data_IF_430188468551
#
_entry.id   IF_430188468551
#
_cell.length_a   1.000
_cell.length_b   1.000
_cell.length_c   1.000
_cell.angle_alpha   90.00
_cell.angle_beta   90.00
_cell.angle_gamma   90.00
#
_symmetry.space_group_name_H-M   'P 1'
#
loop_
_entity.id
_entity.type
_entity.pdbx_description
1 polymer ?
#
# COMPACT_ATOMS: atom_id res chain seq x y z
N UNK A 1 6.89 27.12 11.81
CA UNK A 1 6.23 26.53 10.49
C UNK A 1 5.88 24.94 11.00
N UNK A 2 4.03 24.96 11.24
CA UNK A 2 3.88 23.64 11.24
C UNK A 2 3.78 22.91 10.20
N UNK A 3 4.56 21.89 9.81
CA UNK A 3 4.44 20.86 9.16
C UNK A 3 3.61 19.82 9.06
N UNK A 4 2.78 19.10 8.11
CA UNK A 4 2.38 18.10 8.48
C UNK A 4 2.38 16.86 7.62
N UNK A 5 2.70 15.75 7.58
CA UNK A 5 2.97 14.78 6.50
C UNK A 5 1.66 14.10 6.29
N UNK A 6 1.22 14.27 5.22
CA UNK A 6 0.00 13.86 4.52
C UNK A 6 0.60 12.18 3.48
N UNK A 7 0.25 10.99 3.98
CA UNK A 7 0.61 10.08 3.22
C UNK A 7 -0.59 9.68 2.36
N UNK A 8 -0.19 9.20 1.39
CA UNK A 8 -1.74 9.08 0.22
C UNK A 8 -1.40 7.49 -0.18
N UNK A 9 -2.11 6.55 0.66
CA UNK A 9 -1.86 5.22 0.66
C UNK A 9 -2.88 4.49 -0.16
N UNK A 10 -2.96 4.82 -1.99
CA UNK A 10 -3.99 4.47 -2.52
C UNK A 10 -2.84 3.07 -4.04
N UNK A 11 -3.34 2.77 -4.67
CA UNK A 11 -3.54 1.95 -5.56
C UNK A 11 -3.04 0.19 -5.20
N UNK A 12 -3.54 -0.44 -6.14
CA UNK A 12 -3.73 -1.57 -5.99
C UNK A 12 -2.61 -2.75 -6.25
N UNK A 13 -1.50 -1.92 -7.38
CA UNK A 13 -0.68 -2.83 -7.22
C UNK A 13 -0.40 -3.65 -8.73
N UNK A 14 -1.22 -3.93 -9.47
CA UNK A 14 -1.27 -5.45 -9.88
C UNK A 14 -0.41 -5.58 -11.27
N UNK A 15 0.44 -4.58 -11.16
CA UNK A 15 2.12 -5.06 -12.02
C UNK A 15 2.87 -5.47 -11.53
N UNK A 16 2.80 -5.82 -9.97
CA UNK A 16 4.05 -6.56 -8.84
C UNK A 16 2.92 -7.90 -8.65
N UNK A 17 2.57 -8.50 -8.91
CA UNK A 17 1.74 -9.49 -8.82
C UNK A 17 2.99 -10.46 -9.44
N UNK A 18 3.30 -11.54 -8.72
CA UNK A 18 2.22 -12.32 -7.35
C UNK A 18 2.66 -11.57 -6.16
N UNK A 19 3.10 -11.23 -6.04
CA UNK A 19 3.36 -10.17 -4.16
C UNK A 19 1.99 -9.45 -4.01
N UNK A 20 2.09 -8.47 -4.77
CA UNK A 20 1.00 -7.55 -4.98
C UNK A 20 -0.67 -8.16 -5.04
N UNK A 21 -1.35 -7.78 -4.16
CA UNK A 21 -2.88 -8.13 -4.37
C UNK A 21 -3.98 -6.98 -3.97
N UNK A 22 -5.40 -7.27 -4.26
CA UNK A 22 -6.32 -6.34 -4.15
C UNK A 22 -6.30 -6.14 -3.07
N UNK A 23 -5.97 -6.95 -1.64
CA UNK A 23 -6.35 -7.08 -0.20
C UNK A 23 -5.02 -7.18 0.21
N UNK A 24 -4.04 -6.93 -0.56
CA UNK A 24 -2.54 -6.70 0.08
C UNK A 24 -1.70 -5.90 -1.18
N UNK A 25 -1.99 -4.16 -0.65
CA UNK A 25 -1.66 -3.57 -2.40
C UNK A 25 -0.65 -3.06 -2.00
N UNK A 26 0.23 -2.97 -3.34
CA UNK A 26 1.86 -2.72 -3.41
C UNK A 26 2.22 -1.57 -1.76
N UNK A 27 1.80 -0.43 -0.98
CA UNK A 27 2.14 0.01 -0.17
C UNK A 27 2.50 -0.43 1.25
N UNK A 28 1.74 -1.91 1.29
CA UNK A 28 2.08 -2.94 2.34
C UNK A 28 3.61 -3.83 1.74
N UNK A 29 3.65 -3.93 0.69
CA UNK A 29 5.35 -4.85 0.24
C UNK A 29 6.49 -4.52 0.96
N UNK A 30 6.89 -5.48 1.40
CA UNK A 30 8.37 -4.61 2.29
C UNK A 30 9.35 -4.70 1.38
N UNK A 31 10.39 -3.91 0.99
CA UNK A 31 11.31 -3.13 0.16
C UNK A 31 12.55 -2.41 1.17
N UNK A 32 13.73 -3.28 0.99
CA UNK A 32 14.42 -2.92 1.95
C UNK A 32 14.89 -2.78 3.45
N UNK A 33 13.66 -4.39 3.82
CA UNK A 33 13.75 -4.42 5.27
C UNK A 33 12.42 -3.70 5.99
N UNK A 34 11.59 -2.78 5.58
CA UNK A 34 10.60 -2.12 6.00
C UNK A 34 9.13 -1.67 5.08
N UNK A 35 8.22 -2.06 5.02
CA UNK A 35 6.93 -0.80 4.25
C UNK A 35 7.26 0.12 3.00
N UNK A 36 6.71 0.13 2.04
CA UNK A 36 6.65 1.46 1.46
C UNK A 36 6.06 2.35 2.29
N UNK A 37 5.00 1.99 2.66
CA UNK A 37 3.72 2.60 3.83
C UNK A 37 5.07 3.29 4.60
N UNK A 38 5.22 2.87 5.70
CA UNK A 38 6.21 2.61 6.75
C UNK A 38 7.72 3.83 6.14
N UNK A 39 8.27 3.61 4.96
CA UNK A 39 9.18 4.40 4.76
C UNK A 39 8.95 5.65 4.54
N UNK A 40 7.65 6.08 3.85
CA UNK A 40 6.84 6.86 3.75
C UNK A 40 6.76 8.29 5.07
N UNK A 41 6.28 7.15 6.01
CA UNK A 41 5.38 7.91 6.96
C UNK A 41 7.44 8.21 8.32
N UNK A 42 8.21 7.39 7.75
CA UNK A 42 9.37 7.78 8.49
C UNK A 42 10.54 8.94 7.83
N UNK A 43 9.94 9.28 6.47
CA UNK A 43 10.32 10.17 5.81
C UNK A 43 9.63 11.24 6.47
N UNK A 44 8.73 11.65 6.30
CA UNK A 44 7.56 12.57 7.03
C UNK A 44 8.51 12.94 8.71
N UNK A 45 8.56 11.65 9.16
CA UNK A 45 9.30 12.02 10.91
C UNK A 45 10.41 12.50 11.07
N UNK A 46 11.30 12.16 9.67
CA UNK A 46 13.15 13.00 9.64
C UNK A 46 12.62 14.38 8.75
N UNK A 47 11.66 15.11 8.64
CA UNK A 47 11.05 16.10 8.40
C UNK A 47 11.06 17.39 9.51
N UNK A 48 11.11 16.12 10.67
CA UNK A 48 10.54 16.73 12.12
C UNK A 48 9.38 17.12 12.47
N UNK A 49 8.31 16.30 11.87
CA UNK A 49 6.97 16.47 12.07
C UNK A 49 6.32 14.63 12.84
N UNK A 50 5.71 15.05 13.76
CA UNK A 50 5.37 13.61 14.39
C UNK A 50 3.35 13.72 13.84
N UNK A 51 3.24 14.84 13.69
CA UNK A 51 1.64 14.74 12.50
C UNK A 51 1.47 14.20 11.45
N UNK A 52 0.70 13.53 11.46
CA UNK A 52 0.71 12.01 10.01
C UNK A 52 -0.60 12.28 9.77
N UNK A 53 -1.50 12.52 8.80
CA UNK A 53 -2.23 11.83 8.02
C UNK A 53 -2.29 11.21 6.99
N UNK A 54 -2.65 10.01 7.17
CA UNK A 54 -3.21 9.00 6.09
C UNK A 54 -4.16 8.87 5.79
N UNK A 55 -4.19 8.98 4.06
CA UNK A 55 -5.56 8.49 3.05
C UNK A 55 -5.11 7.38 2.49
N UNK A 56 -6.24 6.62 2.93
CA UNK A 56 -6.37 5.51 2.61
C UNK A 56 -7.95 4.60 1.72
N UNK A 57 -8.01 3.35 1.12
CA UNK A 57 -9.39 2.60 1.22
C UNK A 57 -9.95 2.55 3.11
N UNK A 58 -10.57 2.36 3.21
CA UNK A 58 -11.23 1.89 4.73
C UNK A 58 -10.84 0.35 4.50
N UNK A 59 -11.19 -0.40 3.60
CA UNK A 59 -10.60 -1.81 3.20
C UNK A 59 -9.26 -2.32 4.00
N UNK A 60 -8.32 -1.08 3.70
CA UNK A 60 -6.56 -0.79 4.58
C UNK A 60 -6.63 -0.64 5.43
N UNK A 61 -7.69 -0.05 6.31
CA UNK A 61 -7.51 0.90 7.29
C UNK A 61 -6.89 -0.17 8.64
N UNK A 62 -6.80 -1.75 8.31
CA UNK A 62 -6.05 -2.14 9.62
C UNK A 62 -4.86 -2.24 9.09
N UNK A 63 -4.66 -2.39 7.95
CA UNK A 63 -2.83 -2.91 7.53
C UNK A 63 -2.19 -1.14 7.63
N UNK A 64 -2.96 -0.24 7.18
CA UNK A 64 -2.32 1.10 7.84
C UNK A 64 -2.03 0.89 9.09
N UNK A 65 -2.84 0.85 10.18
CA UNK A 65 -2.70 0.94 11.39
C UNK A 65 -1.98 0.22 11.77
N UNK A 66 -1.36 -0.89 11.66
CA UNK A 66 -0.44 -2.50 11.72
C UNK A 66 0.82 -1.61 11.95
N UNK A 67 1.28 -0.73 10.45
CA UNK A 67 2.50 -0.49 9.74
C UNK A 67 3.13 0.51 10.79
N UNK A 68 1.27 1.74 10.94
CA UNK A 68 1.96 2.66 12.71
C UNK A 68 2.46 1.84 13.56
N UNK A 69 2.06 0.94 13.77
CA UNK A 69 1.98 0.43 14.96
C UNK A 69 3.16 -0.39 15.21
N UNK A 70 3.88 -0.64 14.16
CA UNK A 70 5.02 -1.55 13.94
C UNK A 70 6.31 -0.36 13.90
N UNK A 71 5.93 1.18 13.99
CA UNK A 71 7.37 1.77 14.40
C UNK A 71 7.60 2.01 15.55
N UNK A 72 9.09 2.24 15.52
CA UNK A 72 9.69 2.38 16.87
C UNK A 72 9.23 4.29 17.44
N UNK A 73 9.14 4.68 16.44
CA UNK A 73 8.44 5.86 16.82
C UNK A 73 7.01 6.57 16.20
N UNK A 74 5.84 6.34 17.49
CA UNK A 74 4.34 5.89 16.53
C UNK A 74 4.28 7.70 16.76
N UNK A 75 3.48 8.21 15.36
CA UNK A 75 3.26 9.24 14.88
C UNK A 75 2.10 9.73 15.48
N UNK A 76 1.61 10.98 15.59
CA UNK A 76 -0.16 12.10 15.83
C UNK A 76 -0.93 11.20 15.03
N UNK A 77 -1.12 10.11 14.71
CA UNK A 77 -2.21 9.36 13.24
C UNK A 77 -3.37 9.58 12.95
N UNK A 78 -3.61 10.53 12.05
CA UNK A 78 -5.18 10.79 11.48
C UNK A 78 -5.16 9.87 10.21
N UNK A 79 -6.20 8.55 10.32
CA UNK A 79 -6.81 8.28 9.31
C UNK A 79 -8.18 8.91 8.51
N UNK A 80 -8.10 9.24 7.30
CA UNK A 80 -8.91 9.60 6.49
C UNK A 80 -9.17 8.25 5.42
N UNK A 81 -10.40 7.75 5.97
CA UNK A 81 -10.98 6.13 5.40
C UNK A 81 -11.56 6.39 3.80
N UNK A 82 -11.40 6.37 2.80
CA UNK A 82 -12.26 6.72 1.51
C UNK A 82 -12.88 5.28 1.14
N UNK A 83 -14.49 5.35 0.78
CA UNK A 83 -15.13 4.01 1.13
C UNK A 83 -14.95 3.74 -0.62
N UNK A 84 -14.19 4.45 -1.48
CA UNK A 84 -13.90 4.27 -2.76
C UNK A 84 -12.54 4.88 -3.64
N UNK A 85 -11.94 4.49 -4.04
CA UNK A 85 -10.95 5.33 -4.81
C UNK A 85 -11.55 6.33 -5.77
N UNK A 86 -10.79 7.58 -5.67
CA UNK A 86 -11.03 8.94 -6.31
C UNK A 86 -9.92 9.99 -6.94
N UNK A 87 -8.77 9.17 -6.67
CA UNK A 87 -7.57 9.87 -7.85
C UNK A 87 -7.41 10.53 -6.33
N UNK A 88 -6.14 11.55 -6.24
CA UNK A 88 -5.52 12.30 -5.67
C UNK A 88 -6.28 13.58 -5.37
N UNK A 89 -6.92 14.56 -6.46
CA UNK A 89 -7.12 15.67 -5.99
C UNK A 89 -8.24 15.50 -4.93
N UNK A 90 -9.55 14.80 -4.87
CA UNK A 90 -9.92 14.07 -3.49
C UNK A 90 -9.66 13.95 -2.17
N UNK A 91 -8.40 12.79 -2.37
CA UNK A 91 -7.54 12.44 -1.22
C UNK A 91 -7.00 13.81 -0.84
N UNK A 92 -5.93 15.00 -1.34
CA UNK A 92 -5.59 15.92 -0.65
C UNK A 92 -7.12 16.38 -0.57
N UNK A 93 -7.63 16.58 -1.17
CA UNK A 93 -9.15 18.33 -0.54
C UNK A 93 -9.54 17.57 0.81
N UNK A 94 -9.77 16.41 1.40
CA UNK A 94 -9.76 15.81 2.13
C UNK A 94 -8.87 15.98 3.43
N UNK A 95 -7.75 15.90 2.95
CA UNK A 95 -5.87 16.06 4.02
C UNK A 95 -6.31 17.38 4.28
N UNK A 96 -6.57 18.20 3.41
CA UNK A 96 -6.26 19.89 3.86
C UNK A 96 -7.47 20.58 4.38
N UNK A 97 -8.51 20.00 4.11
CA UNK A 97 -9.41 20.16 5.05
C UNK A 97 -9.49 19.41 6.92
N UNK A 98 -8.73 18.41 6.94
CA UNK A 98 -8.15 17.87 8.04
C UNK A 98 -7.55 18.73 8.65
N UNK A 99 -6.16 19.06 8.05
CA UNK A 99 -4.71 19.68 8.85
C UNK A 99 -5.40 21.60 8.82
N UNK A 100 -6.25 21.89 8.05
CA UNK A 100 -6.77 23.07 8.23
C UNK A 100 -7.60 23.47 9.46
N UNK A 101 -8.35 22.45 9.79
CA UNK A 101 -9.29 22.29 11.06
C UNK A 101 -8.71 22.01 12.27
N UNK A 102 -7.72 21.23 12.07
CA UNK A 102 -6.72 20.56 13.21
C UNK A 102 -5.90 21.85 13.75
N UNK A 103 -4.57 22.10 12.58
CA UNK A 103 -3.88 23.15 12.76
C UNK A 103 -3.49 24.63 12.06
N UNK A 104 -4.93 24.52 11.49
CA UNK A 104 -5.18 26.05 11.15
C UNK A 104 -4.63 26.40 9.48
N UNK A 105 -5.08 26.95 8.41
CA UNK A 105 -4.46 27.08 7.07
C UNK A 105 -3.47 27.58 6.81
N UNK A 106 -2.70 28.31 7.82
CA UNK A 106 -1.29 28.30 7.21
C UNK A 106 -0.62 26.63 7.52
N UNK A 107 -1.03 26.00 8.31
CA UNK A 107 -0.55 24.90 8.04
C UNK A 107 0.60 24.07 6.93
N UNK A 108 1.40 23.54 6.80
CA UNK A 108 2.31 23.15 5.26
C UNK A 108 2.29 21.66 5.54
N UNK A 109 1.36 21.16 4.22
CA UNK A 109 1.29 19.99 4.43
C UNK A 109 2.19 19.72 3.05
N UNK A 110 3.29 18.33 3.65
CA UNK A 110 4.09 17.58 3.04
C UNK A 110 3.27 16.62 2.52
N UNK A 111 2.85 16.58 1.21
CA UNK A 111 1.58 15.09 0.78
C UNK A 111 3.05 14.41 -0.22
N UNK A 112 3.04 13.05 0.59
CA UNK A 112 4.08 11.89 0.18
C UNK A 112 3.32 10.79 -0.31
N UNK A 113 3.43 10.55 -1.66
CA UNK A 113 2.55 8.54 -2.03
C UNK A 113 3.27 7.81 -0.99
N UNK A 114 2.58 6.65 -1.10
CA UNK A 114 3.43 5.35 0.12
C UNK A 114 3.92 4.61 -0.30
N UNK A 115 3.94 5.12 -2.06
CA UNK A 115 4.64 3.43 -2.68
C UNK A 115 5.58 3.94 -3.75
N UNK A 116 6.53 5.03 -3.12
CA UNK A 116 7.89 5.24 -3.38
C UNK A 116 9.09 5.33 -2.47
N UNK A 117 10.06 4.65 -3.86
CA UNK A 117 11.18 4.47 -2.62
C UNK A 117 12.06 5.92 -3.00
N UNK A 118 13.09 6.31 -2.13
CA UNK A 118 13.59 7.33 -1.57
C UNK A 118 14.83 6.79 -1.04
N UNK A 119 15.93 6.67 -1.41
CA UNK A 119 16.85 5.88 -0.94
C UNK A 119 17.75 6.64 -0.01
N UNK A 120 18.28 7.98 -0.49
CA UNK A 120 18.82 8.93 0.43
C UNK A 120 17.80 10.12 0.48
N UNK A 121 17.20 9.82 2.16
CA UNK A 121 16.44 9.99 3.48
C UNK A 121 17.15 11.99 3.33
N UNK A 122 18.28 12.34 3.44
CA UNK A 122 19.38 13.23 4.17
C UNK A 122 18.99 14.13 3.14
N UNK A 123 19.19 13.48 1.51
CA UNK A 123 18.91 14.65 0.88
C UNK A 123 17.00 15.27 0.09
N UNK A 124 16.44 13.97 0.64
CA UNK A 124 14.85 14.15 1.10
C UNK A 124 14.93 15.46 1.61
N UNK A 125 15.13 15.41 3.08
CA UNK A 125 14.80 16.19 3.77
C UNK A 125 15.06 17.54 3.57
N UNK A 126 16.40 17.90 3.13
CA UNK A 126 16.58 19.29 2.73
C UNK A 126 16.01 19.84 1.81
N UNK A 127 15.17 18.57 0.70
CA UNK A 127 14.68 19.21 -0.28
C UNK A 127 12.82 19.66 0.39
N UNK A 128 12.75 19.11 1.35
CA UNK A 128 11.71 18.90 1.81
C UNK A 128 11.54 19.98 2.29
N UNK A 129 12.41 20.59 3.07
CA UNK A 129 12.33 21.94 3.66
C UNK A 129 12.42 22.97 3.57
N UNK A 130 13.62 22.70 1.94
CA UNK A 130 13.06 23.79 0.69
C UNK A 130 11.54 24.04 0.81
N UNK A 131 11.17 22.89 0.19
CA UNK A 131 9.68 22.85 -0.33
C UNK A 131 9.07 23.80 0.54
N UNK A 132 8.66 23.42 1.93
CA UNK A 132 7.94 24.12 2.94
C UNK A 132 8.32 25.56 3.33
N UNK A 133 9.74 25.55 2.95
CA UNK A 133 9.94 27.25 3.36
C UNK A 133 9.11 28.13 2.20
N UNK A 134 8.85 27.68 0.46
CA UNK A 134 8.19 28.11 -0.28
C UNK A 134 6.81 28.08 -0.28
N UNK A 135 6.21 26.76 0.17
CA UNK A 135 4.67 26.73 0.64
C UNK A 135 4.19 28.21 1.72
N UNK A 136 4.49 28.32 2.94
CA UNK A 136 4.90 29.31 3.46
C UNK A 136 4.01 30.66 2.97
N UNK A 137 4.99 30.85 1.35
CA UNK A 137 5.16 31.88 0.79
C UNK A 137 3.74 31.61 -0.38
N UNK A 138 2.97 30.86 0.36
CA UNK A 138 1.60 30.65 -0.88
C UNK A 138 2.02 29.89 -2.18
N UNK A 139 3.32 29.25 -2.40
CA UNK A 139 3.65 28.24 -3.67
C UNK A 139 2.78 27.22 -3.49
N UNK A 140 2.56 26.71 -4.44
CA UNK A 140 2.37 24.91 -4.89
C UNK A 140 3.56 24.32 -5.36
N UNK A 141 4.29 23.66 -4.18
CA UNK A 141 5.39 23.15 -4.81
C UNK A 141 5.33 21.84 -4.85
N UNK A 142 5.94 21.86 -6.12
CA UNK A 142 6.42 19.88 -6.62
C UNK A 142 7.82 19.71 -6.61
N UNK A 143 8.13 18.61 -6.78
CA UNK A 143 9.37 18.00 -6.56
C UNK A 143 9.49 17.30 -8.51
N UNK A 144 10.64 17.63 -9.22
CA UNK A 144 11.11 17.86 -9.78
C UNK A 144 12.04 16.51 -10.33
N UNK A 145 12.06 15.38 -10.70
CA UNK A 145 13.32 14.09 -10.71
C UNK A 145 14.02 14.28 -12.49
N UNK A 146 15.04 14.58 -12.37
CA UNK A 146 15.72 14.29 -13.78
C UNK A 146 15.77 13.45 -14.42
N UNK A 147 14.87 13.48 -15.74
CA UNK A 147 14.66 12.24 -16.61
C UNK A 147 15.98 11.34 -16.98
N UNK A 148 15.85 10.21 -16.88
CA UNK A 148 16.57 9.44 -17.61
C UNK A 148 16.40 8.95 -18.53
N UNK A 149 15.36 9.12 -19.03
CA UNK A 149 14.96 8.26 -20.05
C UNK A 149 13.50 8.54 -20.74
N UNK A 150 13.00 8.82 -21.90
CA UNK A 150 11.37 9.18 -21.98
C UNK A 150 10.23 8.09 -22.00
N UNK A 151 10.16 8.82 -20.57
CA UNK A 151 9.34 7.50 -19.83
C UNK A 151 7.66 8.58 -20.25
N UNK A 152 6.69 7.59 -20.43
CA UNK A 152 5.24 8.22 -20.73
C UNK A 152 4.36 7.81 -19.89
N UNK A 153 4.93 7.18 -18.78
CA UNK A 153 4.42 6.58 -17.62
C UNK A 153 4.06 8.42 -16.68
N UNK A 154 4.90 9.20 -16.69
CA UNK A 154 4.54 10.26 -16.00
C UNK A 154 4.74 11.20 -16.66
N UNK A 155 3.97 12.16 -15.43
CA UNK A 155 4.01 13.97 -15.65
C UNK A 155 5.05 14.24 -15.82
N UNK A 156 5.11 15.44 -16.64
CA UNK A 156 6.39 16.54 -17.18
C UNK A 156 6.24 17.66 -16.53
N UNK A 157 7.18 18.54 -16.15
CA UNK A 157 7.15 20.03 -15.84
C UNK A 157 8.27 20.71 -16.04
N UNK A 158 7.73 21.42 -17.25
CA UNK A 158 9.11 22.52 -18.09
C UNK A 158 9.05 23.34 -17.02
N UNK A 159 10.17 24.29 -17.26
CA UNK A 159 11.46 25.55 -16.43
C UNK A 159 11.88 26.16 -17.70
N UNK A 160 12.10 27.37 -17.24
CA UNK A 160 12.82 28.36 -17.99
C UNK A 160 14.13 27.86 -18.27
N UNK A 161 14.83 27.08 -17.24
CA UNK A 161 16.44 26.63 -18.01
C UNK A 161 16.92 25.59 -16.92
N UNK A 162 16.99 24.58 -17.32
CA UNK A 162 17.67 23.39 -16.29
C UNK A 162 18.79 24.15 -15.32
N UNK A 163 17.85 23.57 -14.11
CA UNK A 163 19.13 24.67 -12.85
C UNK A 163 18.66 23.33 -11.79
N UNK A 164 19.84 23.03 -10.91
CA UNK A 164 19.58 22.47 -9.38
C UNK A 164 18.82 23.38 -8.36
N UNK A 165 18.29 24.67 -8.79
CA UNK A 165 17.69 25.92 -7.82
C UNK A 165 16.66 25.50 -8.35
N UNK A 166 15.63 26.01 -7.36
CA UNK A 166 13.93 26.72 -6.89
C UNK A 166 13.84 27.10 -7.89
N UNK A 167 13.09 27.02 -8.99
CA UNK A 167 11.95 28.17 -10.05
C UNK A 167 10.64 27.73 -10.60
N UNK A 168 10.19 28.54 -11.01
CA UNK A 168 8.62 28.84 -10.97
C UNK A 168 8.97 27.53 -12.53
N UNK A 169 7.58 26.47 -12.50
CA UNK A 169 7.17 25.74 -13.35
C UNK A 169 6.29 26.66 -15.07
N UNK A 170 6.36 26.26 -15.50
CA UNK A 170 6.50 27.40 -16.89
C UNK A 170 5.04 26.59 -17.24
N UNK A 171 4.87 24.49 -17.10
CA UNK A 171 3.77 24.38 -17.54
C UNK A 171 4.06 22.93 -16.69
N UNK A 172 2.76 21.97 -16.80
CA UNK A 172 2.86 20.66 -16.46
C UNK A 172 2.11 20.34 -17.59
N UNK A 173 2.66 18.96 -17.64
CA UNK A 173 1.93 17.77 -18.91
C UNK A 173 1.60 16.73 -18.49
N UNK A 174 0.96 15.80 -18.42
CA UNK A 174 0.65 14.25 -17.80
C UNK A 174 0.82 13.37 -19.04
N UNK A 175 1.57 12.32 -18.79
CA UNK A 175 1.38 11.21 -19.43
C UNK A 175 2.06 11.88 -20.95
N UNK A 176 2.59 12.04 -21.29
CA UNK A 176 2.95 12.45 -23.17
C UNK A 176 2.96 11.16 -23.52
N UNK A 177 2.98 11.50 -25.33
CA UNK A 177 3.22 10.35 -26.31
C UNK A 177 4.66 10.07 -26.18
N UNK A 178 5.34 9.03 -26.70
CA UNK A 178 6.60 8.66 -26.69
C UNK A 178 7.34 9.63 -27.20
N UNK A 179 7.25 10.37 -28.76
CA UNK A 179 7.68 11.19 -29.36
C UNK A 179 7.92 12.68 -28.40
N UNK A 180 6.90 13.13 -28.05
CA UNK A 180 6.72 14.15 -27.05
C UNK A 180 7.81 14.11 -25.99
N UNK A 181 7.93 12.77 -25.04
CA UNK A 181 8.84 12.58 -24.06
C UNK A 181 10.38 12.53 -24.59
N UNK A 182 10.83 12.13 -25.69
CA UNK A 182 12.02 12.25 -26.33
C UNK A 182 12.77 13.53 -26.47
N UNK A 183 11.71 14.44 -27.11
CA UNK A 183 11.70 15.55 -27.44
C UNK A 183 11.71 16.52 -25.89
N UNK A 184 11.36 16.13 -24.70
CA UNK A 184 11.28 16.61 -23.48
C UNK A 184 12.65 16.58 -22.95
N UNK A 185 12.66 15.23 -23.05
CA UNK A 185 14.22 14.87 -22.69
C UNK A 185 15.66 15.36 -23.22
N UNK A 186 15.04 15.38 -24.77
CA UNK A 186 16.69 16.31 -25.56
C UNK A 186 16.64 17.80 -25.30
N UNK A 187 15.46 18.44 -24.55
CA UNK A 187 15.05 19.44 -24.37
C UNK A 187 16.50 20.24 -22.93
N UNK A 188 16.73 19.20 -22.24
CA UNK A 188 16.53 19.19 -20.75
C UNK A 188 16.06 20.05 -19.72
N UNK A 189 15.14 20.91 -20.46
CA UNK A 189 14.25 21.68 -19.64
C UNK A 189 13.01 20.96 -18.82
N UNK A 190 12.69 19.95 -18.89
CA UNK A 190 11.55 19.26 -18.33
C UNK A 190 12.34 18.33 -17.21
N UNK A 191 11.13 17.98 -16.05
CA UNK A 191 11.39 17.01 -15.15
C UNK A 191 10.25 16.17 -15.05
N UNK A 192 10.51 15.33 -14.54
CA UNK A 192 9.13 13.95 -13.93
C UNK A 192 8.87 14.63 -12.85
N UNK A 193 7.20 14.85 -12.91
CA UNK A 193 6.75 15.02 -11.78
C UNK A 193 7.37 14.06 -10.29
N UNK A 194 7.59 13.84 -9.76
CA UNK A 194 7.63 12.95 -8.40
C UNK A 194 6.11 12.45 -7.56
N UNK A 195 4.99 13.12 -8.03
CA UNK A 195 3.73 12.93 -7.56
C UNK A 195 3.72 13.56 -6.07
N UNK A 196 4.89 14.04 -5.43
CA UNK A 196 4.86 14.38 -4.17
C UNK A 196 4.80 15.99 -3.91
N UNK A 197 4.26 16.65 -3.00
CA UNK A 197 3.62 18.23 -3.09
C UNK A 197 3.98 18.95 -1.63
N UNK A 198 4.61 19.98 -1.98
CA UNK A 198 3.99 20.65 -0.88
C UNK A 198 3.60 22.00 -1.05
N UNK A 199 2.87 22.50 0.34
CA UNK A 199 1.66 23.50 -0.09
C UNK A 199 0.92 23.92 1.28
N UNK A 200 0.00 25.27 1.73
CA UNK A 200 0.18 25.74 3.09
C UNK A 200 -1.65 24.48 2.45
N UNK A 201 -2.69 24.40 3.40
CA UNK A 201 -3.54 23.84 3.47
C UNK A 201 -4.69 24.66 2.88
N UNK A 202 -4.44 26.02 3.41
CA UNK A 202 -5.10 27.70 2.45
C UNK A 202 -4.68 27.37 1.37
N UNK A 203 -3.88 27.47 0.66
CA UNK A 203 -2.97 27.77 -0.72
C UNK A 203 -3.39 26.65 -1.38
N UNK A 204 -3.45 25.83 -0.87
CA UNK A 204 -4.10 24.26 -1.82
C UNK A 204 -5.87 24.75 -2.04
N UNK A 205 -6.60 24.74 -0.90
CA UNK A 205 -8.05 24.74 -0.41
C UNK A 205 -8.46 25.75 -1.65
N UNK A 206 -7.98 27.06 -1.31
CA UNK A 206 -7.69 28.42 -2.48
C UNK A 206 -7.40 27.95 -4.15
N UNK A 207 -6.79 27.66 -4.03
CA UNK A 207 -6.50 26.96 -5.77
C UNK A 207 -7.53 25.79 -6.27
N UNK A 208 -7.86 25.11 -5.14
CA UNK A 208 -9.35 24.09 -5.85
C UNK A 208 -10.30 25.03 -5.56
N UNK A 209 -10.46 25.75 -5.03
CA UNK A 209 -11.95 27.03 -5.35
C UNK A 209 -12.25 27.38 -6.45
N UNK A 210 -10.57 27.91 -6.81
CA UNK A 210 -10.54 28.76 -8.41
C UNK A 210 -10.20 27.84 -9.83
N UNK A 211 -9.77 26.77 -9.39
CA UNK A 211 -9.42 25.83 -10.26
C UNK A 211 -10.60 24.30 -10.51
N UNK A 212 -10.94 23.74 -9.02
CA UNK A 212 -11.67 22.67 -9.08
C UNK A 212 -12.79 22.70 -8.07
N UNK A 213 -13.69 23.75 -8.23
CA UNK A 213 -14.50 24.39 -6.92
C UNK A 213 -15.39 22.75 -7.37
N UNK A 214 -15.75 22.23 -7.95
CA UNK A 214 -16.70 20.98 -8.04
C UNK A 214 -16.24 19.48 -6.86
N UNK A 215 -15.07 20.02 -6.91
CA UNK A 215 -13.77 18.87 -6.09
C UNK A 215 -14.14 19.30 -4.46
N UNK A 216 -13.81 20.71 -4.23
CA UNK A 216 -13.75 21.26 -3.16
C UNK A 216 -15.61 21.04 -2.26
N UNK A 217 -16.34 21.21 -3.40
CA UNK A 217 -17.43 21.33 -3.04
C UNK A 217 -18.30 19.79 -2.22
N UNK A 218 -17.75 18.79 -3.40
CA UNK A 218 -17.94 17.58 -3.08
C UNK A 218 -17.26 16.75 -1.65
N UNK A 219 -16.36 17.30 -1.54
CA UNK A 219 -15.28 17.40 -0.81
C UNK A 219 -15.87 17.88 0.93
N UNK A 220 -16.51 19.04 1.23
CA UNK A 220 -16.95 19.26 2.10
C UNK A 220 -18.21 18.56 2.56
N UNK A 221 -19.21 18.42 1.70
CA UNK A 221 -20.38 17.47 1.48
C UNK A 221 -19.86 16.00 2.20
N UNK A 222 -19.42 15.39 1.78
CA UNK A 222 -18.84 14.11 1.88
C UNK A 222 -17.89 14.57 3.68
N UNK A 223 -17.11 15.26 4.09
CA UNK A 223 -17.14 15.82 5.30
C UNK A 223 -18.41 15.54 6.03
N UNK A 224 -18.94 16.50 5.49
CA UNK A 224 -20.54 17.15 6.76
C UNK A 224 -21.16 15.71 6.97
N UNK A 225 -21.07 14.67 5.96
CA UNK A 225 -21.75 13.17 6.24
C UNK A 225 -20.55 12.35 7.02
N UNK A 226 -19.64 12.61 7.61
CA UNK A 226 -18.59 11.96 7.91
C UNK A 226 -18.46 11.67 9.61
N UNK A 227 -18.18 10.54 9.92
CA UNK A 227 -18.06 10.08 11.08
C UNK A 227 -16.66 9.92 11.59
N UNK A 228 -16.02 10.63 12.67
CA UNK A 228 -14.76 10.38 13.32
C UNK A 228 -15.19 9.24 14.74
N UNK A 229 -13.86 8.19 14.64
CA UNK A 229 -13.85 7.59 16.32
C UNK A 229 -12.08 6.64 16.04
N UNK A 230 -11.91 7.28 17.23
CA UNK A 230 -10.32 6.73 17.60
C UNK A 230 -9.52 7.31 16.62
N UNK A 231 -9.29 8.39 16.25
CA UNK A 231 -8.56 8.94 15.06
C UNK A 231 -8.83 8.81 13.44
N UNK A 232 -9.83 7.77 13.17
CA UNK A 232 -10.18 7.59 11.74
C UNK A 232 -11.36 8.55 11.77
N UNK A 233 -11.48 8.99 10.78
CA UNK A 233 -12.67 9.65 10.08
C UNK A 233 -13.08 8.83 8.96
N UNK A 234 -14.01 8.43 8.95
CA UNK A 234 -15.18 7.39 8.08
C UNK A 234 -16.24 8.26 6.63
N UNK A 235 -16.24 8.22 5.70
CA UNK A 235 -17.07 8.98 4.86
C UNK A 235 -18.11 7.82 4.44
N UNK A 236 -19.55 8.53 4.33
CA UNK A 236 -20.28 8.04 4.11
C UNK A 236 -20.04 7.35 2.39
N UNK A 237 -20.54 6.37 2.04
CA UNK A 237 -20.31 5.75 0.91
C UNK A 237 -21.09 6.48 -0.61
N UNK A 238 -22.64 6.91 0.12
CA UNK A 238 -22.88 7.80 -1.16
C UNK A 238 -22.68 9.03 -1.20
N UNK A 239 -22.54 9.96 -0.33
CA UNK A 239 -21.73 11.32 -0.46
C UNK A 239 -20.82 11.25 -1.25
N UNK A 240 -19.26 10.22 -0.46
CA UNK A 240 -18.20 9.95 -1.56
C UNK A 240 -18.19 9.38 -2.91
N UNK A 241 -19.18 9.19 -3.30
CA UNK A 241 -19.75 8.69 -4.51
C UNK A 241 -20.00 9.41 -5.48
N UNK A 242 -20.28 10.99 -4.65
CA UNK A 242 -19.92 11.90 -5.78
C UNK A 242 -18.97 12.99 -5.85
N UNK A 243 -18.06 12.24 -5.28
CA UNK A 243 -16.51 13.23 -5.85
C UNK A 243 -16.19 12.84 -7.47
N UNK A 244 -15.70 13.97 -7.74
CA UNK A 244 -15.42 13.91 -9.01
C UNK A 244 -13.58 12.74 -9.03
N UNK A 245 -13.74 11.78 -9.86
CA UNK A 245 -12.62 10.61 -10.27
C UNK A 245 -11.35 11.52 -10.83
N UNK A 246 -10.43 12.30 -10.25
CA UNK A 246 -9.53 13.42 -10.53
C UNK A 246 -8.48 13.51 -9.89
N UNK A 247 -7.01 13.48 -10.73
CA UNK A 247 -5.87 13.72 -10.33
C UNK A 247 -5.52 15.12 -10.13
N UNK A 248 -4.54 15.51 -8.75
CA UNK A 248 -4.23 16.97 -8.45
C UNK A 248 -3.43 18.00 -9.55
N UNK A 249 -3.19 16.94 -10.49
CA UNK A 249 -2.07 17.50 -11.70
C UNK A 249 -3.57 17.89 -12.48
N UNK A 250 -4.32 17.75 -12.88
CA UNK A 250 -5.15 17.85 -13.63
C UNK A 250 -6.29 18.88 -12.91
N UNK A 251 -6.11 18.52 -11.96
CA UNK A 251 -7.28 19.47 -11.16
C UNK A 251 -6.82 21.14 -10.89
N UNK A 252 -5.83 20.74 -10.99
CA UNK A 252 -5.19 22.16 -10.02
C UNK A 252 -3.52 22.31 -10.54
N UNK A 253 -2.68 21.86 -10.69
CA UNK A 253 -1.17 21.54 -10.97
C UNK A 253 -1.03 22.61 -12.68
N UNK A 254 -1.73 21.55 -13.51
CA UNK A 254 -1.75 22.37 -14.89
C UNK A 254 -2.50 23.57 -15.39
N UNK A 255 -3.32 24.38 -13.80
CA UNK A 255 -4.27 25.58 -14.27
C UNK A 255 -3.70 26.77 -13.62
N UNK A 256 -2.71 26.41 -12.37
CA UNK A 256 -2.30 27.02 -11.12
C UNK A 256 -1.24 27.96 -11.57
N UNK A 257 -0.76 29.30 -11.36
CA UNK A 257 -0.26 29.77 -11.91
C UNK A 257 1.35 30.28 -10.85
N UNK A 258 1.30 29.51 -9.23
CA UNK A 258 2.11 29.85 -8.19
C UNK A 258 2.46 28.78 -7.89
N UNK A 259 3.16 27.34 -9.50
CA UNK A 259 3.05 26.42 -9.15
C UNK A 259 5.04 26.78 -8.83
N UNK A 260 5.58 26.28 -8.10
CA UNK A 260 6.88 25.83 -8.23
C UNK A 260 7.64 24.62 -8.00
N UNK A 261 8.54 24.47 -8.78
CA UNK A 261 9.16 23.27 -8.38
C UNK A 261 10.64 23.40 -7.97
N UNK A 262 11.17 22.55 -7.25
CA UNK A 262 12.31 21.89 -6.51
C UNK A 262 12.81 21.05 -7.10
N UNK A 263 14.02 20.90 -7.82
CA UNK A 263 14.88 19.98 -8.29
C UNK A 263 14.99 18.68 -7.54
N UNK A 264 14.68 17.55 -7.64
CA UNK A 264 15.04 16.88 -6.20
C UNK A 264 16.80 16.34 -6.55
N UNK A 265 16.82 16.14 -5.43
CA UNK A 265 18.53 16.08 -5.22
C UNK A 265 18.85 14.67 -4.87
N UNK A 266 17.83 13.80 -4.87
CA UNK A 266 17.54 12.69 -4.13
C UNK A 266 17.13 11.13 -5.28
N UNK A 267 18.06 10.09 -5.19
CA UNK A 267 17.54 8.92 -5.55
C UNK A 267 16.05 8.96 -5.57
N UNK A 268 15.05 8.56 -6.13
CA UNK A 268 13.65 8.50 -6.75
C UNK A 268 13.21 6.98 -7.52
N UNK A 269 12.57 6.29 -6.98
CA UNK A 269 11.45 5.21 -7.93
C UNK A 269 10.10 5.29 -7.67
N UNK A 270 9.30 5.16 -8.25
CA UNK A 270 7.81 4.41 -8.48
C UNK A 270 7.33 3.31 -8.24
N UNK A 271 8.30 2.75 -7.66
CA UNK A 271 8.36 1.22 -8.04
C UNK A 271 7.59 0.52 -8.63
N UNK A 272 7.37 0.89 -9.79
CA UNK A 272 6.00 0.53 -10.74
C UNK A 272 6.21 -1.01 -11.22
N UNK A 273 7.64 -1.72 -11.63
CA UNK A 273 7.73 -2.93 -12.06
C UNK A 273 8.70 -3.56 -11.00
N UNK A 274 8.71 -5.23 -11.63
CA UNK A 274 9.68 -5.76 -10.94
C UNK A 274 11.26 -5.92 -11.42
N UNK A 275 11.55 -4.99 -12.52
CA UNK A 275 12.82 -4.10 -12.83
C UNK A 275 13.12 -3.02 -11.64
N UNK A 276 12.36 -2.50 -11.57
CA UNK A 276 12.38 -1.59 -10.41
C UNK A 276 12.26 -1.97 -9.22
N UNK A 277 11.73 -3.08 -8.23
CA UNK A 277 12.18 -3.80 -7.50
C UNK A 277 13.95 -4.45 -7.49
N UNK A 278 13.75 -5.31 -8.64
CA UNK A 278 15.48 -5.53 -8.32
C UNK A 278 16.57 -4.51 -8.41
N UNK A 279 16.25 -3.52 -8.57
CA UNK A 279 17.25 -2.68 -8.44
C UNK A 279 17.53 -2.13 -7.04
N UNK A 280 16.60 -1.87 -6.77
CA UNK A 280 16.27 -1.70 -5.24
C UNK A 280 17.24 -2.74 -4.10
N UNK A 281 17.54 -3.80 -4.70
CA UNK A 281 18.54 -5.11 -3.94
C UNK A 281 19.86 -4.62 -4.57
N UNK A 282 21.11 -5.08 -3.43
CA UNK A 282 22.23 -5.50 -3.94
C UNK A 282 22.53 -6.80 -5.30
N UNK A 283 23.24 -6.88 -5.73
CA UNK A 283 23.24 -7.24 -7.06
C UNK A 283 24.50 -8.12 -6.84
N UNK A 284 24.55 -9.50 -7.02
CA UNK A 284 26.00 -10.39 -7.20
C UNK A 284 27.01 -9.72 -7.96
N UNK A 285 27.83 -10.48 -8.34
CA UNK A 285 29.10 -10.20 -9.66
C UNK A 285 28.55 -10.35 -10.71
N UNK A 286 27.65 -11.60 -10.60
CA UNK A 286 26.67 -11.61 -12.03
C UNK A 286 25.82 -10.81 -12.66
N UNK A 287 25.36 -9.10 -11.53
CA UNK A 287 24.04 -8.65 -11.81
C UNK A 287 22.64 -9.04 -11.30
N UNK A 288 23.10 -10.28 -10.47
CA UNK A 288 21.55 -11.25 -10.36
C UNK A 288 20.93 -10.53 -8.31
N UNK A 289 20.11 -10.68 -8.53
CA UNK A 289 19.22 -10.04 -7.26
C UNK A 289 18.70 -11.21 -6.38
N UNK A 290 18.98 -11.57 -5.18
CA UNK A 290 17.69 -12.30 -4.75
C UNK A 290 17.51 -12.18 -3.40
N UNK A 291 16.21 -11.54 -3.32
CA UNK A 291 15.25 -11.88 -1.98
C UNK A 291 15.28 -12.65 -0.86
N UNK A 292 16.07 -13.29 0.17
CA UNK A 292 15.66 -14.44 1.09
C UNK A 292 14.72 -13.94 1.63
N UNK A 293 13.76 -14.66 1.62
CA UNK A 293 12.33 -15.10 2.47
C UNK A 293 12.99 -16.04 3.37
N UNK A 294 13.45 -15.71 4.74
CA UNK A 294 14.26 -16.68 5.55
C UNK A 294 14.28 -18.13 5.56
N UNK A 295 15.35 -18.25 5.51
CA UNK A 295 15.60 -20.45 4.87
C UNK A 295 15.37 -20.61 3.66
N UNK A 296 15.24 -20.01 2.55
CA UNK A 296 15.56 -19.96 1.15
C UNK A 296 17.28 -20.17 0.62
N UNK A 297 17.53 -20.73 -0.22
CA UNK A 297 18.78 -21.09 -0.99
C UNK A 297 18.56 -21.05 -2.65
N UNK A 298 19.16 -20.38 -2.57
CA UNK A 298 19.25 -19.84 -4.39
C UNK A 298 20.75 -20.39 -4.77
N UNK A 299 20.45 -20.71 -6.11
CA UNK A 299 21.61 -21.64 -6.64
C UNK A 299 21.51 -21.08 -8.42
N UNK A 300 22.15 -20.78 -8.70
CA UNK A 300 22.66 -19.98 -9.74
C UNK A 300 23.66 -20.15 -10.64
N UNK A 301 23.50 -20.98 -11.79
CA UNK A 301 24.66 -22.19 -12.41
C UNK A 301 24.36 -21.41 -13.95
N UNK A 302 25.53 -20.51 -14.44
CA UNK A 302 25.44 -19.58 -15.25
C UNK A 302 24.41 -18.35 -15.55
N UNK A 303 23.86 -17.82 -14.69
CA UNK A 303 22.47 -17.04 -14.59
C UNK A 303 22.95 -15.63 -14.73
N UNK A 304 22.69 -14.92 -15.09
CA UNK A 304 23.07 -13.46 -15.32
C UNK A 304 21.83 -12.37 -15.30
N UNK A 305 22.09 -11.07 -14.57
CA UNK A 305 21.07 -10.13 -14.67
C UNK A 305 19.74 -10.39 -14.46
N UNK A 306 19.64 -11.29 -13.48
CA UNK A 306 17.93 -12.22 -12.91
C UNK A 306 18.09 -11.53 -11.32
N UNK A 307 16.26 -11.37 -11.63
CA UNK A 307 15.78 -11.15 -9.81
C UNK A 307 15.13 -11.90 -9.52
N UNK A 308 15.16 -13.00 -8.29
CA UNK A 308 14.48 -13.94 -7.54
C UNK A 308 14.29 -13.23 -6.36
N UNK A 309 13.16 -13.37 -6.25
CA UNK A 309 12.41 -13.44 -4.78
C UNK A 309 11.67 -14.43 -4.18
N UNK A 310 11.23 -14.91 -2.95
CA UNK A 310 11.06 -15.87 -2.89
C UNK A 310 10.45 -15.82 -0.72
N UNK A 311 8.92 -15.87 -1.33
CA UNK A 311 7.81 -15.86 -0.25
C UNK A 311 7.05 -17.39 -0.30
N UNK A 312 8.16 -18.11 0.86
CA UNK A 312 7.37 -19.59 1.67
C UNK A 312 7.21 -19.65 2.83
N UNK A 313 6.03 -20.61 3.28
CA UNK A 313 5.97 -20.94 4.77
C UNK A 313 6.85 -22.13 5.08
N UNK A 314 7.92 -22.28 3.97
CA UNK A 314 9.05 -23.43 4.62
C UNK A 314 10.26 -23.52 4.01
N UNK A 315 11.40 -23.74 4.24
CA UNK A 315 12.76 -24.24 3.37
C UNK A 315 12.36 -24.54 2.19
N UNK A 316 13.10 -23.92 0.97
CA UNK A 316 12.80 -24.24 -0.40
C UNK A 316 14.27 -23.57 -1.45
N UNK A 317 14.83 -24.44 -2.01
CA UNK A 317 15.87 -24.24 -2.85
C UNK A 317 15.23 -23.73 -4.38
N UNK A 318 15.87 -22.84 -4.60
CA UNK A 318 15.28 -22.72 -6.30
C UNK A 318 16.80 -22.38 -6.99
N UNK A 319 16.65 -23.03 -7.90
CA UNK A 319 17.99 -23.11 -8.74
C UNK A 319 17.62 -22.26 -10.37
N UNK A 320 18.31 -21.72 -10.55
CA UNK A 320 18.06 -21.13 -11.84
C UNK A 320 19.93 -21.88 -12.79
N UNK A 321 19.63 -22.03 -14.03
CA UNK A 321 20.54 -22.82 -15.17
C UNK A 321 20.81 -22.32 -16.44
N UNK A 322 21.56 -20.98 -16.75
CA UNK A 322 21.60 -21.10 -18.13
C UNK A 322 20.73 -19.44 -18.38
N UNK A 323 19.88 -18.63 -17.30
CA UNK A 323 18.92 -18.09 -17.95
C UNK A 323 19.46 -16.91 -17.92
N UNK A 324 19.05 -15.42 -18.30
CA UNK A 324 19.35 -14.68 -18.02
C UNK A 324 18.71 -13.54 -18.48
N UNK A 325 18.50 -12.20 -17.49
CA UNK A 325 17.67 -11.27 -17.37
C UNK A 325 15.68 -11.28 -16.96
N UNK A 326 15.99 -12.43 -16.11
CA UNK A 326 14.84 -12.65 -15.67
C UNK A 326 14.16 -12.26 -14.71
N UNK A 327 12.75 -12.16 -13.88
CA UNK A 327 12.49 -11.62 -12.94
C UNK A 327 11.84 -13.38 -12.44
N UNK A 328 12.09 -13.73 -11.27
CA UNK A 328 11.60 -14.98 -10.78
C UNK A 328 10.47 -14.52 -9.42
N UNK A 329 9.79 -14.69 -9.13
CA UNK A 329 9.07 -14.55 -8.08
C UNK A 329 7.92 -15.28 -7.47
N UNK A 330 8.33 -16.18 -6.46
CA UNK A 330 7.70 -17.18 -5.98
C UNK A 330 6.93 -17.18 -4.55
N UNK A 331 5.96 -16.99 -5.15
CA UNK A 331 4.63 -17.07 -3.24
C UNK A 331 4.33 -18.06 -2.91
N UNK A 332 3.69 -18.61 -1.71
CA UNK A 332 3.18 -19.62 -1.75
C UNK A 332 1.94 -20.33 -2.56
N UNK A 333 1.21 -19.08 -3.07
CA UNK A 333 0.03 -19.73 -3.82
C UNK A 333 0.30 -19.24 -5.39
N UNK A 334 1.66 -19.04 -5.88
CA UNK A 334 1.99 -18.41 -7.43
C UNK A 334 3.24 -18.16 -7.74
N UNK A 335 4.05 -18.79 -8.83
CA UNK A 335 4.78 -18.41 -9.59
C UNK A 335 4.62 -17.87 -10.83
N UNK A 336 5.47 -16.32 -11.00
CA UNK A 336 5.76 -15.82 -11.95
C UNK A 336 7.20 -15.96 -12.40
N UNK A 337 7.56 -16.05 -13.74
CA UNK A 337 8.58 -15.86 -14.64
C UNK A 337 8.26 -15.13 -15.83
N UNK A 338 9.35 -13.97 -15.85
CA UNK A 338 9.03 -13.16 -17.19
C UNK A 338 10.61 -12.41 -17.08
N UNK A 339 10.24 -12.25 -18.64
CA UNK A 339 11.62 -11.09 -19.20
C UNK A 339 11.50 -9.84 -18.69
N UNK A 340 12.99 -9.63 -18.15
CA UNK A 340 12.49 -7.71 -17.26
C UNK A 340 12.20 -6.68 -18.56
N UNK A 341 12.38 -7.38 -19.67
CA UNK A 341 12.55 -6.51 -21.31
C UNK A 341 10.90 -6.11 -21.04
N UNK A 342 9.89 -6.79 -20.75
CA UNK A 342 8.64 -6.97 -20.61
C UNK A 342 7.47 -7.40 -19.26
N UNK A 343 8.16 -6.96 -18.29
CA UNK A 343 7.74 -7.22 -17.02
C UNK A 343 5.78 -6.35 -16.82
N UNK A 344 6.16 -5.08 -17.60
CA UNK A 344 5.59 -4.47 -17.37
C UNK A 344 3.79 -5.21 -17.94
N UNK A 345 3.88 -6.47 -18.78
CA UNK A 345 2.81 -7.02 -19.18
C UNK A 345 2.61 -8.06 -17.97
N UNK A 346 2.85 -8.15 -16.84
CA UNK A 346 1.88 -8.66 -15.86
C UNK A 346 1.03 -8.46 -15.43
N UNK A 347 0.30 -7.19 -15.89
CA UNK A 347 -0.75 -6.95 -15.40
C UNK A 347 -1.85 -7.39 -16.37
N UNK A 348 -1.81 -7.74 -17.53
CA UNK A 348 -2.31 -8.90 -18.37
C UNK A 348 -2.56 -10.31 -17.93
N UNK A 349 -1.68 -10.85 -17.08
CA UNK A 349 -1.73 -11.52 -16.32
C UNK A 349 -2.94 -11.92 -15.17
N UNK A 350 -2.63 -10.71 -14.39
CA UNK A 350 -3.92 -10.09 -13.74
C UNK A 350 -5.10 -10.17 -13.96
N UNK A 351 -4.88 -9.18 -15.25
CA UNK A 351 -6.45 -9.22 -15.68
C UNK A 351 -7.17 -10.57 -16.34
N UNK A 352 -6.40 -11.43 -17.20
CA UNK A 352 -6.65 -12.90 -17.16
C UNK A 352 -7.29 -13.67 -16.32
N UNK A 353 -6.57 -13.83 -14.95
CA UNK A 353 -6.83 -14.18 -13.42
C UNK A 353 -8.04 -13.82 -13.22
N UNK A 354 -8.26 -12.49 -13.33
CA UNK A 354 -9.53 -11.83 -12.40
C UNK A 354 -10.42 -12.12 -13.74
N UNK A 355 -10.78 -12.67 -15.18
CA UNK A 355 -11.29 -12.58 -15.77
C UNK A 355 -12.35 -14.16 -15.39
N UNK A 356 -11.09 -14.93 -15.02
CA UNK A 356 -11.34 -16.40 -14.58
C UNK A 356 -11.85 -16.29 -13.15
N UNK A 357 -12.13 -15.28 -12.63
CA UNK A 357 -12.05 -15.29 -10.75
C UNK A 357 -11.25 -15.77 -10.01
N UNK A 358 -10.01 -16.15 -10.50
CA UNK A 358 -8.90 -16.59 -9.63
C UNK A 358 -8.80 -15.68 -8.21
N UNK A 359 -8.61 -16.42 -7.25
CA UNK A 359 -8.35 -15.79 -5.55
C UNK A 359 -7.14 -14.91 -6.04
N UNK A 360 -6.20 -16.19 -6.15
CA UNK A 360 -4.71 -15.53 -6.65
C UNK A 360 -4.49 -13.51 -7.08
N UNK A 361 -5.63 -12.94 -7.67
CA UNK A 361 -5.58 -11.77 -7.59
C UNK A 361 -5.84 -10.74 -6.88
N UNK A 362 -6.65 -11.46 -5.71
CA UNK A 362 -7.38 -11.00 -4.73
C UNK A 362 -7.02 -10.93 -3.44
N UNK A 363 -6.47 -12.27 -3.17
CA UNK A 363 -6.14 -12.44 -1.79
C UNK A 363 -4.63 -12.78 -1.79
N UNK A 364 -3.89 -12.13 -0.83
CA UNK A 364 -2.45 -12.99 -0.91
C UNK A 364 -2.35 -14.32 -0.15
N UNK A 365 -1.07 -14.84 -0.02
CA UNK A 365 -1.37 -16.13 0.19
C UNK A 365 -1.39 -16.65 1.77
N UNK A 366 -0.96 -15.45 2.57
CA UNK A 366 -1.07 -15.40 3.99
C UNK A 366 -2.07 -14.11 4.32
N UNK A 367 -2.83 -13.95 4.55
CA UNK A 367 -4.07 -12.60 5.13
C UNK A 367 -4.27 -12.39 6.11
N UNK A 368 -3.88 -10.69 6.67
CA UNK A 368 -3.75 -10.31 7.74
C UNK A 368 -4.99 -9.73 8.10
N UNK A 369 -5.54 -10.40 9.43
CA UNK A 369 -6.97 -9.67 10.02
C UNK A 369 -6.58 -9.11 11.67
N UNK A 370 -7.08 -8.20 11.95
CA UNK A 370 -7.16 -7.90 13.33
C UNK A 370 -6.76 -8.40 14.25
N UNK A 371 -6.92 -9.72 14.38
CA UNK A 371 -6.30 -11.28 15.32
C UNK A 371 -4.90 -11.78 14.72
N UNK A 372 -4.77 -11.48 13.53
CA UNK A 372 -3.81 -12.21 13.61
C UNK A 372 -3.69 -12.70 11.85
N UNK A 373 -3.10 -13.65 11.03
CA UNK A 373 -3.23 -13.88 9.79
C UNK A 373 -3.75 -15.53 9.40
N UNK A 374 -4.46 -15.69 8.87
CA UNK A 374 -4.42 -16.93 7.96
C UNK A 374 -3.93 -17.36 6.76
N UNK A 375 -3.45 -18.35 6.47
CA UNK A 375 -2.97 -18.63 5.00
C UNK A 375 -3.77 -20.44 4.75
N UNK A 376 -4.37 -20.31 3.67
CA UNK A 376 -4.74 -21.59 2.90
C UNK A 376 -3.34 -22.66 2.63
N UNK A 377 -3.27 -23.38 3.13
CA UNK A 377 -2.27 -24.84 2.95
C UNK A 377 -2.62 -25.34 1.66
N UNK A 378 -3.81 -25.95 1.67
CA UNK A 378 -4.33 -26.70 0.55
C UNK A 378 -5.81 -27.08 0.51
N UNK A 379 -6.11 -27.08 -0.45
CA UNK A 379 -7.59 -26.61 -1.08
C UNK A 379 -7.80 -27.68 -1.92
N UNK A 380 -8.62 -29.23 -2.04
CA UNK A 380 -9.05 -29.64 -3.08
C UNK A 380 -10.65 -30.10 -2.70
N UNK A 381 -11.02 -30.90 -4.05
CA UNK A 381 -12.90 -31.75 -3.82
C UNK A 381 -12.87 -31.99 -2.38
N UNK A 382 -13.50 -31.14 -1.69
CA UNK A 382 -14.18 -31.72 -0.12
C UNK A 382 -13.84 -31.10 0.88
N UNK A 383 -12.71 -30.41 0.59
CA UNK A 383 -11.61 -30.03 1.76
C UNK A 383 -10.43 -29.03 1.99
N UNK A 384 -10.31 -28.19 2.60
CA UNK A 384 -9.48 -27.23 3.07
C UNK A 384 -8.90 -26.79 4.02
N UNK A 385 -7.41 -26.77 3.76
CA UNK A 385 -6.67 -27.04 5.24
C UNK A 385 -5.91 -25.41 5.32
N UNK A 386 -6.21 -24.69 6.06
CA UNK A 386 -5.40 -23.17 6.51
C UNK A 386 -4.81 -23.40 7.77
N UNK A 387 -3.80 -22.73 8.11
CA UNK A 387 -2.79 -22.09 9.23
C UNK A 387 -3.49 -20.29 9.68
N UNK A 388 -3.87 -21.13 10.15
CA UNK A 388 -3.99 -19.36 11.20
C UNK A 388 -3.42 -19.51 13.02
N UNK A 389 -2.86 -17.94 12.74
CA UNK A 389 -1.84 -17.80 13.82
C UNK A 389 -2.78 -16.25 14.52
N UNK A 390 -3.48 -16.32 15.72
CA UNK A 390 -3.58 -15.67 16.51
C UNK A 390 -2.97 -14.72 17.32
N UNK A 391 -2.73 -13.18 17.61
CA UNK A 391 -1.83 -12.98 18.45
C UNK A 391 -2.70 -12.66 19.69
N UNK A 392 -1.58 -12.31 20.95
CA UNK A 392 -1.72 -12.74 21.98
C UNK A 392 -3.26 -11.61 22.56
N UNK A 393 -4.06 -12.35 23.24
CA UNK A 393 -5.35 -11.63 23.70
C UNK A 393 -6.75 -11.43 22.71
N UNK A 394 -5.87 -11.87 21.20
CA UNK A 394 -6.74 -11.48 20.38
C UNK A 394 -7.71 -12.86 20.00
N UNK A 395 -9.04 -12.55 19.24
CA UNK A 395 -10.31 -13.83 18.95
C UNK A 395 -10.78 -13.98 17.58
N UNK A 396 -11.03 -14.58 17.01
CA UNK A 396 -12.01 -14.42 16.56
C UNK A 396 -13.36 -14.19 16.44
N UNK A 397 -14.00 -13.88 15.40
CA UNK A 397 -15.43 -13.67 15.48
C UNK A 397 -16.23 -14.78 15.91
N UNK A 398 -17.09 -14.56 16.50
CA UNK A 398 -18.03 -15.37 16.66
C UNK A 398 -19.28 -15.74 15.80
N UNK A 399 -18.48 -16.70 15.20
CA UNK A 399 -19.41 -17.41 13.63
C UNK A 399 -20.24 -18.79 14.19
N UNK A 400 -20.67 -19.13 12.81
CA UNK A 400 -20.89 -20.13 12.37
C UNK A 400 -21.13 -20.45 10.91
N UNK A 401 -21.12 -21.55 10.33
CA UNK A 401 -21.19 -21.97 9.01
C UNK A 401 -22.56 -22.62 8.76
N UNK A 402 -22.61 -22.77 7.36
CA UNK A 402 -24.04 -23.40 7.39
C UNK A 402 -23.96 -24.22 6.45
N UNK A 403 -22.78 -24.57 5.37
CA UNK A 403 -22.57 -25.63 4.72
C UNK A 403 -21.23 -26.66 4.70
N UNK A 404 -20.46 -25.85 6.02
CA UNK A 404 -19.10 -27.20 5.97
C UNK A 404 -18.95 -27.50 7.60
N UNK A 405 -18.56 -28.64 7.75
CA UNK A 405 -17.63 -28.56 10.02
C UNK A 405 -16.24 -27.91 9.51
N UNK A 406 -15.93 -28.13 10.48
CA UNK A 406 -14.52 -27.61 10.80
C UNK A 406 -13.71 -28.74 12.10
N UNK A 407 -12.45 -28.58 11.65
CA UNK A 407 -11.44 -29.66 12.73
C UNK A 407 -10.56 -28.28 13.14
N UNK A 408 -10.16 -28.54 14.33
CA UNK A 408 -9.05 -27.66 14.57
C UNK A 408 -8.32 -28.02 15.43
N UNK A 409 -6.91 -27.86 15.01
CA UNK A 409 -5.43 -28.34 15.52
C UNK A 409 -4.66 -27.20 16.52
N UNK A 410 -4.78 -27.23 17.69
CA UNK A 410 -3.33 -26.72 18.07
C UNK A 410 -2.14 -26.97 17.75
N UNK A 411 -1.38 -26.19 17.31
CA UNK A 411 -0.02 -26.76 17.14
C UNK A 411 0.77 -25.97 18.18
N UNK A 412 0.39 -24.62 18.28
CA UNK A 412 1.64 -24.04 18.86
C UNK A 412 0.45 -22.85 20.26
N UNK A 413 0.72 -22.45 21.26
CA UNK A 413 0.50 -21.51 22.15
C UNK A 413 -0.71 -21.91 22.84
N UNK A 414 -2.01 -21.56 23.57
CA UNK A 414 -2.98 -21.76 24.49
C UNK A 414 -3.91 -21.13 23.93
N UNK A 415 -4.95 -22.37 23.63
CA UNK A 415 -6.59 -21.85 22.87
C UNK A 415 -7.79 -21.85 24.00
N UNK A 416 -8.15 -21.12 24.25
CA UNK A 416 -9.91 -21.37 23.86
C UNK A 416 -10.73 -21.65 23.14
N UNK A 417 -11.43 -22.24 23.09
CA UNK A 417 -12.40 -23.04 21.96
C UNK A 417 -14.00 -22.82 22.40
N UNK A 418 -14.83 -22.02 22.22
CA UNK A 418 -16.08 -21.77 22.34
C UNK A 418 -16.74 -23.19 20.96
N UNK A 419 -17.70 -23.37 21.38
CA UNK A 419 -18.62 -24.26 21.22
C UNK A 419 -19.89 -24.58 21.76
N UNK A 420 -20.92 -23.76 20.85
CA UNK A 420 -22.05 -23.23 21.04
C UNK A 420 -21.68 -22.83 22.61
N UNK A 421 -22.30 -23.19 23.74
CA UNK A 421 -22.33 -22.57 25.04
C UNK A 421 -20.78 -23.20 26.27
N UNK A 422 -20.81 -24.29 25.67
CA UNK A 422 -19.08 -24.98 26.21
C UNK A 422 -17.89 -24.21 25.95
N UNK A 423 -16.99 -24.10 26.96
CA UNK A 423 -15.64 -23.64 26.33
C UNK A 423 -14.76 -25.09 26.54
N UNK A 424 -13.37 -24.93 25.95
CA UNK A 424 -12.71 -25.91 25.81
C UNK A 424 -11.42 -25.36 25.75
N UNK A 425 -10.42 -25.43 26.72
CA UNK A 425 -9.10 -25.18 27.16
C UNK A 425 -8.16 -25.87 25.93
N UNK A 426 -7.52 -25.69 25.18
CA UNK A 426 -7.22 -26.35 24.53
C UNK A 426 -5.72 -25.94 23.80
N UNK A 427 -4.59 -26.91 24.39
CA UNK A 427 -3.55 -27.02 23.94
C UNK A 427 -2.66 -27.78 22.84
N UNK A 428 -1.38 -27.14 22.84
CA UNK A 428 -0.54 -28.09 21.64
C UNK A 428 -1.34 -29.93 21.22
N UNK A 429 -1.57 -30.41 20.34
CA UNK A 429 -1.51 -31.48 19.64
C UNK A 429 -2.83 -31.70 20.24
N UNK A 430 -3.69 -31.36 20.73
CA UNK A 430 -5.18 -31.30 21.08
C UNK A 430 -5.79 -30.89 19.81
N UNK A 431 -6.85 -31.19 19.60
CA UNK A 431 -7.99 -31.01 18.13
C UNK A 431 -9.51 -30.66 18.70
N UNK A 432 -10.19 -29.72 18.02
CA UNK A 432 -11.79 -29.82 18.35
C UNK A 432 -12.46 -30.02 17.43
N UNK A 433 -13.26 -30.14 17.12
CA UNK A 433 -14.73 -30.54 15.93
C UNK A 433 -15.54 -29.70 16.16
N UNK A 434 -15.72 -28.73 15.39
CA UNK A 434 -16.98 -27.74 15.11
C UNK A 434 -18.26 -28.38 14.04
N UNK A 435 -19.62 -28.71 14.78
CA UNK A 435 -20.21 -29.14 14.24
C UNK A 435 -20.24 -28.04 12.85
N UNK A 436 -21.72 -28.67 11.84
CA UNK A 436 -22.20 -27.78 11.08
C UNK A 436 -23.63 -26.57 12.23
N UNK A 437 -23.57 -25.39 11.41
CA UNK A 437 -24.85 -24.27 12.31
C UNK A 437 -24.42 -24.68 13.72
N UNK A 438 -23.28 -24.90 14.50
CA UNK A 438 -22.97 -24.83 15.45
C UNK A 438 -21.93 -23.40 15.77
N UNK A 439 -22.56 -22.71 16.76
CA UNK A 439 -21.94 -21.41 17.03
C UNK A 439 -20.05 -21.89 17.89
N UNK A 440 -18.89 -20.97 17.08
CA UNK A 440 -18.00 -21.33 17.51
C UNK A 440 -17.03 -20.00 17.82
N UNK A 441 -16.16 -19.87 18.52
CA UNK A 441 -14.96 -18.87 18.57
C UNK A 441 -13.40 -19.82 18.93
N UNK A 442 -12.45 -19.40 18.64
CA UNK A 442 -11.12 -19.40 18.67
C UNK A 442 -10.82 -17.68 19.49
N UNK A 443 -10.07 -18.24 21.16
CA UNK A 443 -9.46 -16.79 21.93
C UNK A 443 -8.45 -17.44 22.07
N UNK A 444 -7.38 -16.61 21.65
CA UNK A 444 -5.56 -16.85 21.87
C UNK A 444 -5.61 -16.13 23.58
N UNK A 445 -5.93 -17.21 24.77
CA UNK A 445 -5.13 -16.88 26.01
C UNK A 445 -4.28 -16.82 26.55
N UNK A 446 -3.75 -17.25 25.69
CA UNK A 446 -1.61 -17.22 26.13
C UNK A 446 -1.21 -15.96 25.51
N UNK A 447 0.32 -15.90 26.22
CA UNK A 447 1.53 -15.07 25.94
C UNK A 447 1.97 -14.28 24.84
N UNK A 448 1.99 -15.53 24.03
CA UNK A 448 2.63 -16.24 22.76
C UNK A 448 1.78 -16.33 21.86
N UNK A 449 1.92 -16.21 20.37
CA UNK A 449 1.09 -16.13 19.31
C UNK A 449 0.72 -17.76 19.40
N UNK A 450 -0.49 -17.81 19.14
CA UNK A 450 -1.76 -18.63 18.74
C UNK A 450 -1.43 -19.79 17.38
N UNK A 451 -1.16 -20.63 17.44
CA UNK A 451 -1.32 -21.42 15.67
C UNK A 451 -2.35 -22.18 16.02
N UNK A 452 -3.26 -22.48 14.78
CA UNK A 452 -4.16 -23.35 15.02
C UNK A 452 -3.78 -24.26 13.16
N UNK A 453 -3.87 -25.06 12.91
CA UNK A 453 -4.18 -26.13 11.80
C UNK A 453 -5.91 -26.01 11.56
N UNK A 454 -6.85 -25.72 10.86
CA UNK A 454 -8.17 -25.63 10.10
C UNK A 454 -8.14 -26.64 9.46
N UNK A 455 -8.84 -28.10 9.61
CA UNK A 455 -9.90 -28.22 8.08
C UNK A 455 -10.92 -28.24 8.36
N UNK A 456 -11.27 -27.28 7.49
CA UNK A 456 -12.72 -27.65 7.09
C UNK A 456 -13.29 -28.92 5.55
N UNK A 457 -14.20 -29.11 6.14
CA UNK A 457 -14.70 -30.18 5.20
C UNK A 457 -16.58 -30.20 5.02
N UNK A 458 -16.33 -30.11 3.85
CA UNK A 458 -18.13 -30.08 3.16
C UNK A 458 -17.82 -29.83 1.26
N UNK A 459 -19.31 -29.73 0.94
CA UNK A 459 -19.55 -29.77 -0.76
C UNK A 459 -19.05 -27.91 -0.98
N UNK A 460 -19.15 -27.21 0.42
CA UNK A 460 -19.37 -25.88 0.27
C UNK A 460 -18.34 -24.78 1.18
N UNK A 461 -17.06 -24.24 0.37
CA UNK A 461 -15.92 -24.27 1.20
C UNK A 461 -15.61 -22.38 1.21
N UNK A 462 -16.00 -21.81 0.55
CA UNK A 462 -16.41 -20.11 0.56
C UNK A 462 -17.05 -19.72 1.66
N UNK A 463 -15.78 -18.25 1.58
CA UNK A 463 -15.50 -17.61 2.80
C UNK A 463 -16.94 -16.81 3.42
N UNK A 464 -17.85 -16.66 2.14
CA UNK A 464 -19.47 -16.01 2.17
C UNK A 464 -20.76 -17.17 3.06
N UNK A 465 -20.17 -18.15 3.52
CA UNK A 465 -20.67 -19.41 4.24
C UNK A 465 -20.54 -19.03 6.05
N UNK A 466 -20.15 -17.93 6.22
CA UNK A 466 -19.66 -17.43 7.42
C UNK A 466 -20.42 -16.47 7.98
N UNK A 467 -21.64 -16.66 8.83
CA UNK A 467 -22.22 -15.94 9.51
C UNK A 467 -21.78 -15.03 11.06
N UNK A 468 -21.26 -13.97 10.90
CA UNK A 468 -20.71 -13.55 11.77
C UNK A 468 -21.92 -12.68 13.02
N UNK A 469 -21.95 -13.25 14.36
CA UNK A 469 -22.65 -12.91 15.50
C UNK A 469 -21.78 -12.14 16.36
N UNK A 470 -21.00 -11.63 16.18
CA UNK A 470 -20.24 -10.92 17.31
C UNK A 470 -18.94 -10.62 17.26
N UNK A 471 -17.94 -9.64 16.37
CA UNK A 471 -16.71 -9.16 16.01
C UNK A 471 -16.50 -7.66 16.71
N UNK A 472 -15.99 -8.13 17.32
CA UNK A 472 -14.39 -6.80 18.47
C UNK A 472 -14.02 -6.06 17.17
N UNK A 473 -13.82 -6.07 15.99
CA UNK A 473 -13.28 -5.62 15.30
C UNK A 473 -14.44 -4.45 14.12
N UNK A 474 -15.53 -4.70 14.26
CA UNK A 474 -16.57 -3.82 13.37
C UNK A 474 -16.32 -4.36 11.73
N UNK A 475 -16.52 -5.74 11.96
CA UNK A 475 -16.92 -6.01 10.58
C UNK A 475 -17.83 -6.74 10.17
N UNK A 476 -18.83 -6.63 11.32
CA UNK A 476 -20.18 -7.25 11.70
C UNK A 476 -21.25 -6.80 10.19
#
# INVERSE_FOLDING_TARGET
>A
MHLVSVVLSGGSGTRLWPVSRQSYPKPFMQLGGSTLLGQAIGRGQDCGTDDLIIVTNQDYFFLSRNVVNELSDVPHTQYLLEPKGRNTAPAIALAALACARLHGPEAVMLVLPADHLIPDTEAFVACALEAARHAQQGQLVVFGISPTGPETGFGYIEVEKPSRHTQQALRFVEKPDLPTAQRYLASGRYYWNSGMFCFTAGAILQAMKEHAPEVLHATENAWAASHTQDGATKFDARTFGLLPDISIDYAVMERARNVTLVPAKFGWSDVGSWPAVAQAHPADTSGNTFVDGQRTEFVAVGTTGTHVQVESHGPKVVATVGVQDLVIVDTPDALLVAHKSVAQKVKTVVDTLRDRRHDSTQLPAAVHRPWGTYATLKEEDGYKVKRITVNPGQALSLQYHHQRAEHWVVVQGTAMVQIGEDEHHTLPGQYRYIPLKEKHRLTNIGQDELVLIEVQCGDYLGEDDIVRLADTYGRA
#
